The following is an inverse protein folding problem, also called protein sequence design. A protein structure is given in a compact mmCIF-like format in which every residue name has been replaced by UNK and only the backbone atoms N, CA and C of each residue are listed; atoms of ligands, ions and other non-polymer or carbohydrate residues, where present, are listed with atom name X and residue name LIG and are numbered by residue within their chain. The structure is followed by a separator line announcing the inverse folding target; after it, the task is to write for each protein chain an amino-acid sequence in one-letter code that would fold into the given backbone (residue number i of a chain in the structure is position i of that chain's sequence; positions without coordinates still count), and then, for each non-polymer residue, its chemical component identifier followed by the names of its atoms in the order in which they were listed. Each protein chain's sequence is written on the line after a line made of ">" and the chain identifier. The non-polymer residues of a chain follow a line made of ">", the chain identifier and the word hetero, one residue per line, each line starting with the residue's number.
data_IF_698034578651
#
_entry.id   IF_698034578651
#
_cell.length_a   1.000
_cell.length_b   1.000
_cell.length_c   1.000
_cell.angle_alpha   90.00
_cell.angle_beta   90.00
_cell.angle_gamma   90.00
#
_symmetry.space_group_name_H-M   'P 1'
#
loop_
_entity.id
_entity.type
_entity.pdbx_description
1 polymer ?
#
# COMPACT_ATOMS: atom_id res chain seq x y z
N UNK A 1 16.00 3.70 19.22
CA UNK A 1 15.50 2.32 19.99
C UNK A 1 16.75 1.21 19.18
N UNK A 2 17.26 0.48 20.25
CA UNK A 2 18.02 -0.38 18.98
C UNK A 2 16.91 -1.56 18.15
N UNK A 3 17.59 -1.72 17.44
CA UNK A 3 16.65 -2.99 16.44
C UNK A 3 16.77 -4.61 16.90
N UNK A 4 17.92 -4.36 17.69
CA UNK A 4 18.38 -5.86 18.33
C UNK A 4 17.09 -6.28 19.17
N UNK A 5 16.80 -5.21 20.09
CA UNK A 5 15.62 -5.01 21.21
C UNK A 5 14.24 -5.41 20.69
N UNK A 6 14.05 -4.36 19.53
CA UNK A 6 12.57 -4.64 18.73
C UNK A 6 12.71 -6.69 18.07
N UNK A 7 13.74 -6.69 17.37
CA UNK A 7 13.83 -8.40 17.05
C UNK A 7 13.68 -9.43 17.63
N UNK A 8 13.88 -8.90 19.34
CA UNK A 8 13.97 -9.62 20.69
C UNK A 8 12.11 -9.90 20.57
N UNK A 9 11.71 -9.14 20.66
CA UNK A 9 10.38 -9.34 21.21
C UNK A 9 9.73 -9.52 20.47
N UNK A 10 9.59 -9.28 19.13
CA UNK A 10 9.07 -10.20 17.99
C UNK A 10 9.13 -11.54 17.73
N UNK A 11 10.53 -11.86 18.13
CA UNK A 11 11.17 -13.68 18.11
C UNK A 11 10.02 -14.01 19.32
N UNK A 12 10.24 -13.45 20.46
CA UNK A 12 9.30 -13.94 21.87
C UNK A 12 7.68 -13.60 21.49
N UNK A 13 7.27 -13.71 20.56
CA UNK A 13 5.79 -13.37 20.00
C UNK A 13 5.13 -11.93 20.69
N UNK A 14 5.86 -11.48 21.05
CA UNK A 14 5.42 -10.26 22.01
C UNK A 14 5.05 -8.94 20.71
N UNK A 15 3.87 -8.27 21.04
CA UNK A 15 3.56 -7.21 20.18
C UNK A 15 4.24 -5.95 20.16
N UNK A 16 4.49 -4.78 18.99
CA UNK A 16 5.59 -4.06 19.36
C UNK A 16 3.90 -3.09 19.44
N UNK A 17 4.63 -2.05 20.36
CA UNK A 17 3.65 -0.66 20.66
C UNK A 17 3.47 0.11 19.12
N UNK A 18 2.75 0.70 19.14
CA UNK A 18 2.71 1.66 17.89
C UNK A 18 4.21 2.46 17.87
N UNK A 19 4.64 3.35 19.14
CA UNK A 19 5.88 3.46 18.66
C UNK A 19 7.37 3.13 18.29
N UNK A 20 7.21 1.75 19.20
CA UNK A 20 8.02 0.33 18.46
C UNK A 20 8.14 0.39 17.66
N UNK A 21 6.64 -0.07 17.05
CA UNK A 21 6.49 -0.13 15.36
C UNK A 21 6.93 0.82 14.55
N UNK A 22 6.75 2.44 14.98
CA UNK A 22 7.01 3.52 14.51
C UNK A 22 8.82 3.11 14.11
N UNK A 23 9.15 3.38 15.39
CA UNK A 23 10.89 3.27 15.11
C UNK A 23 11.71 1.97 14.27
N UNK A 24 10.85 0.74 14.50
CA UNK A 24 11.32 -0.38 13.36
C UNK A 24 11.27 0.29 11.86
N UNK A 25 10.39 0.62 11.67
CA UNK A 25 9.78 1.05 10.26
C UNK A 25 10.73 2.21 10.24
N UNK A 26 11.00 3.54 10.75
CA UNK A 26 11.88 4.41 10.52
C UNK A 26 13.22 3.84 9.92
N UNK A 27 13.58 2.75 10.95
CA UNK A 27 15.15 2.52 10.81
C UNK A 27 15.12 1.55 9.36
N UNK A 28 14.25 1.04 9.24
CA UNK A 28 14.58 -0.02 7.65
C UNK A 28 14.08 0.87 6.34
N UNK A 29 13.66 2.21 6.80
CA UNK A 29 12.85 2.83 5.74
C UNK A 29 13.57 3.85 5.53
N UNK A 30 15.24 4.17 6.04
CA UNK A 30 16.01 5.65 5.69
C UNK A 30 17.71 4.80 5.79
N UNK A 31 17.27 3.20 6.35
CA UNK A 31 18.06 2.61 5.05
C UNK A 31 19.73 2.00 6.73
N UNK A 32 18.63 1.99 8.40
CA UNK A 32 19.77 2.12 8.98
C UNK A 32 19.61 0.55 9.63
N UNK A 33 18.40 -0.29 9.21
CA UNK A 33 18.20 -1.66 8.94
C UNK A 33 19.39 -2.42 8.25
N UNK A 34 20.25 -3.61 8.62
CA UNK A 34 21.13 -4.32 7.24
C UNK A 34 19.37 -5.72 7.40
N UNK A 35 20.28 -6.47 5.72
CA UNK A 35 19.40 -7.14 5.34
C UNK A 35 18.71 -8.26 5.56
N UNK A 36 19.99 -8.69 7.00
CA UNK A 36 19.46 -9.81 7.90
C UNK A 36 18.50 -8.88 8.89
N UNK A 37 18.59 -7.88 9.47
CA UNK A 37 17.89 -7.38 10.39
C UNK A 37 16.05 -7.13 9.78
N UNK A 38 15.94 -7.01 8.38
CA UNK A 38 14.95 -6.23 7.78
C UNK A 38 14.26 -7.98 7.33
N UNK A 39 14.95 -8.82 7.14
CA UNK A 39 14.25 -10.41 6.91
C UNK A 39 13.57 -10.86 8.28
N UNK A 40 14.90 -10.97 9.09
CA UNK A 40 14.73 -11.47 10.67
C UNK A 40 12.99 -10.48 10.97
N UNK A 41 12.82 -9.18 10.92
CA UNK A 41 11.66 -8.46 11.56
C UNK A 41 10.71 -8.83 10.85
N UNK A 42 10.91 -9.28 9.02
CA UNK A 42 9.59 -9.14 8.15
C UNK A 42 8.96 -11.24 8.70
N UNK A 43 10.29 -11.55 9.03
CA UNK A 43 9.11 -13.10 9.19
C UNK A 43 8.93 -13.20 10.46
N UNK A 44 9.45 -12.66 11.64
CA UNK A 44 9.47 -12.72 13.06
C UNK A 44 7.60 -11.89 13.10
N UNK A 45 7.43 -10.70 12.56
CA UNK A 45 6.14 -10.05 12.39
C UNK A 45 4.82 -10.91 11.79
N UNK A 46 5.47 -11.56 10.17
CA UNK A 46 4.54 -12.84 9.90
C UNK A 46 3.87 -13.84 10.91
N UNK A 47 5.14 -14.59 11.51
CA UNK A 47 5.16 -15.56 12.12
C UNK A 47 4.36 -15.46 13.31
N UNK A 48 4.71 -14.15 14.16
CA UNK A 48 3.43 -13.57 15.59
C UNK A 48 2.13 -13.62 15.21
N UNK A 49 1.92 -12.65 13.56
CA UNK A 49 1.04 -12.33 13.25
C UNK A 49 0.83 -10.84 13.70
N UNK A 50 1.03 -10.22 12.28
CA UNK A 50 0.56 -8.66 12.74
C UNK A 50 -0.73 -8.08 13.53
N UNK A 51 -0.27 -7.13 14.28
CA UNK A 51 -1.57 -6.28 14.90
C UNK A 51 -1.87 -5.23 14.09
N UNK A 52 -3.16 -4.79 14.35
CA UNK A 52 -3.91 -3.72 13.65
C UNK A 52 -3.48 -2.56 14.29
N UNK A 53 -2.38 -2.38 15.30
CA UNK A 53 -1.42 -0.97 15.60
C UNK A 53 -0.43 -1.75 14.90
N UNK A 54 0.09 -2.13 14.88
CA UNK A 54 1.59 -2.50 14.09
C UNK A 54 1.76 -2.35 12.62
N UNK A 55 0.60 -2.43 12.02
CA UNK A 55 0.05 -2.34 10.37
C UNK A 55 -0.53 -0.45 10.18
N UNK A 56 -1.26 0.13 11.25
CA UNK A 56 -1.42 1.14 11.25
C UNK A 56 0.25 2.60 11.35
N UNK A 57 0.97 1.91 12.27
CA UNK A 57 1.77 2.29 12.64
C UNK A 57 2.80 2.63 11.35
N UNK A 58 2.75 1.77 10.75
CA UNK A 58 3.67 0.99 9.52
C UNK A 58 3.48 1.81 8.23
N UNK A 59 2.33 1.68 8.72
CA UNK A 59 1.38 2.58 7.26
C UNK A 59 1.51 3.86 7.46
N UNK A 60 1.59 4.93 8.32
CA UNK A 60 1.76 5.79 8.66
C UNK A 60 3.16 6.42 8.54
N UNK A 61 3.93 5.72 8.55
CA UNK A 61 5.58 5.56 8.94
C UNK A 61 5.49 6.10 7.33
N UNK A 62 5.09 5.03 6.46
CA UNK A 62 5.04 4.85 4.57
C UNK A 62 4.41 6.20 4.34
N UNK A 63 3.50 6.90 4.67
CA UNK A 63 2.74 7.71 4.42
C UNK A 63 3.77 9.20 4.76
N UNK A 64 4.22 9.42 6.15
CA UNK A 64 5.32 10.32 6.21
C UNK A 64 6.31 10.68 5.19
N UNK A 65 7.21 9.34 5.10
CA UNK A 65 8.14 9.03 4.05
C UNK A 65 7.56 9.43 2.47
N UNK A 66 6.61 9.17 2.16
CA UNK A 66 5.76 9.65 0.82
C UNK A 66 6.28 11.20 0.60
N UNK A 67 6.81 10.95 -1.07
CA UNK A 67 6.53 12.24 -1.90
C UNK A 67 5.23 12.29 -1.90
N UNK A 68 4.29 13.22 -1.47
CA UNK A 68 2.72 13.97 -1.15
C UNK A 68 2.58 14.39 -2.64
N UNK A 69 1.20 13.81 -3.21
CA UNK A 69 0.50 14.98 -4.22
C UNK A 69 -0.62 15.95 -4.02
N UNK A 70 -0.06 17.24 -3.84
CA UNK A 70 -0.84 18.32 -3.29
C UNK A 70 -2.14 18.83 -4.22
N UNK A 71 -3.34 17.80 -3.67
CA UNK A 71 -4.84 17.86 -3.92
C UNK A 71 -5.84 18.59 -2.82
N UNK A 72 -5.82 19.36 -3.45
CA UNK A 72 -7.07 20.04 -2.27
C UNK A 72 -8.44 19.72 -2.96
N UNK A 73 -8.39 18.27 -3.09
CA UNK A 73 -10.18 18.12 -3.07
C UNK A 73 -10.70 17.07 -1.79
N UNK A 74 -11.59 17.30 -0.83
CA UNK A 74 -12.22 16.54 0.47
C UNK A 74 -12.47 14.97 -0.33
N UNK A 75 -13.21 14.71 -1.57
CA UNK A 75 -13.35 13.45 -1.64
C UNK A 75 -13.35 12.71 -2.82
N UNK A 76 -11.90 12.63 -2.25
CA UNK A 76 -10.97 11.97 -3.15
C UNK A 76 -11.36 10.45 -3.02
N UNK A 77 -11.41 9.53 -4.50
CA UNK A 77 -11.37 8.04 -4.20
C UNK A 77 -10.56 7.15 -4.55
N UNK A 78 -9.70 5.88 -4.08
CA UNK A 78 -8.62 5.44 -4.30
C UNK A 78 -9.39 4.23 -4.48
N UNK A 79 -9.10 2.85 -5.67
CA UNK A 79 -9.47 2.07 -5.84
C UNK A 79 -8.10 0.62 -5.99
N UNK A 80 -6.84 1.40 -5.44
CA UNK A 80 -5.87 0.21 -4.87
C UNK A 80 -5.96 -1.26 -3.98
N UNK A 81 -6.53 -2.46 -4.66
CA UNK A 81 -6.26 -3.59 -3.78
C UNK A 81 -5.19 -3.77 -2.99
N UNK A 82 -4.95 -5.24 -2.58
CA UNK A 82 -3.87 -5.73 -2.13
C UNK A 82 -2.61 -6.17 -3.03
N UNK A 83 -3.55 -7.08 -4.17
CA UNK A 83 -2.75 -7.68 -5.07
C UNK A 83 -2.93 -8.91 -4.67
N UNK A 84 -2.07 -9.84 -5.26
CA UNK A 84 -1.66 -10.86 -4.32
C UNK A 84 -2.56 -12.49 -4.64
N UNK A 85 -3.60 -11.91 -5.25
CA UNK A 85 -4.35 -13.15 -5.35
C UNK A 85 -3.82 -14.42 -5.94
N UNK A 86 -3.09 -14.57 -6.90
CA UNK A 86 -2.73 -15.58 -7.14
C UNK A 86 -3.11 -15.80 -8.81
N UNK A 87 -4.18 -15.15 -9.22
CA UNK A 87 -5.42 -15.33 -10.68
C UNK A 87 -4.35 -14.81 -11.66
N UNK A 88 -4.71 -14.54 -12.89
CA UNK A 88 -4.58 -13.70 -13.82
C UNK A 88 -5.48 -12.89 -13.98
N UNK A 89 -5.98 -11.80 -13.89
CA UNK A 89 -7.30 -10.71 -14.34
C UNK A 89 -6.87 -9.82 -15.40
N UNK A 90 -7.67 -8.98 -15.88
CA UNK A 90 -8.20 -8.11 -16.23
C UNK A 90 -8.24 -7.35 -15.32
N UNK A 91 -7.31 -5.97 -15.32
CA UNK A 91 -6.93 -4.93 -14.32
C UNK A 91 -8.47 -4.12 -14.05
N UNK A 92 -9.68 -5.03 -13.36
CA UNK A 92 -10.93 -4.31 -12.84
C UNK A 92 -10.97 -3.22 -12.05
N UNK A 93 -9.99 -2.97 -10.89
CA UNK A 93 -9.09 -1.83 -10.53
C UNK A 93 -8.98 -0.60 -11.15
N UNK A 94 -8.48 -0.71 -11.89
CA UNK A 94 -7.74 0.27 -13.24
C UNK A 94 -9.07 0.59 -14.22
N UNK A 95 -9.28 -0.08 -14.76
CA UNK A 95 -10.92 0.39 -15.37
C UNK A 95 -12.01 1.26 -14.69
N UNK A 96 -12.29 0.53 -13.28
CA UNK A 96 -13.23 0.69 -12.69
C UNK A 96 -12.62 2.20 -12.18
N UNK A 97 -11.23 2.45 -12.00
CA UNK A 97 -10.94 4.14 -12.10
C UNK A 97 -11.33 5.27 -12.96
N UNK A 98 -11.57 4.37 -14.48
CA UNK A 98 -12.13 5.35 -15.28
C UNK A 98 -13.50 5.97 -15.20
N UNK A 99 -14.12 4.52 -14.88
CA UNK A 99 -15.76 4.36 -14.73
C UNK A 99 -16.20 5.56 -13.83
N UNK A 100 -15.16 5.46 -12.90
CA UNK A 100 -15.74 6.57 -11.33
C UNK A 100 -15.20 7.93 -11.84
N UNK A 101 -14.27 8.34 -12.63
CA UNK A 101 -14.11 9.45 -13.15
C UNK A 101 -14.73 9.85 -13.99
N UNK A 102 -15.25 9.24 -15.13
CA UNK A 102 -16.21 9.31 -15.76
C UNK A 102 -17.74 9.90 -15.10
N UNK A 103 -17.88 9.24 -13.99
CA UNK A 103 -19.28 9.46 -13.41
C UNK A 103 -19.01 11.02 -12.61
N UNK A 104 -17.85 11.62 -12.66
CA UNK A 104 -18.03 12.52 -11.85
C UNK A 104 -17.07 12.80 -10.40
N UNK A 105 -16.79 11.39 -10.34
CA UNK A 105 -15.90 11.62 -8.76
C UNK A 105 -15.06 11.91 -8.91
N UNK A 106 -13.20 12.25 -7.82
CA UNK A 106 -12.42 12.83 -8.18
C UNK A 106 -11.13 10.97 -8.13
N UNK A 107 -10.35 10.50 -8.62
CA UNK A 107 -9.89 9.48 -8.18
C UNK A 107 -8.14 10.01 -8.48
N UNK A 108 -7.95 9.30 -6.87
CA UNK A 108 -6.32 9.38 -6.80
C UNK A 108 -6.29 8.01 -6.55
N UNK A 109 -5.43 7.58 -8.19
CA UNK A 109 -5.10 5.87 -8.07
C UNK A 109 -3.89 5.78 -7.87
N UNK A 110 -4.10 5.04 -6.77
CA UNK A 110 -2.67 4.29 -6.17
C UNK A 110 -2.27 2.89 -6.75
N UNK A 111 -1.05 2.60 -7.34
CA UNK A 111 -0.66 1.04 -8.11
C UNK A 111 0.63 1.35 -8.39
N UNK A 112 1.00 0.01 -8.72
CA UNK A 112 2.53 -0.62 -9.21
C UNK A 112 2.52 -1.17 -10.15
N UNK A 113 3.27 -1.77 -10.78
CA UNK A 113 3.77 -2.70 -11.54
C UNK A 113 3.67 -4.16 -11.16
N UNK A 114 3.32 -5.11 -11.87
CA UNK A 114 3.13 -6.33 -11.05
C UNK A 114 4.35 -6.89 -10.71
N UNK A 115 4.89 -7.26 -9.61
CA UNK A 115 5.65 -7.98 -9.26
C UNK A 115 6.12 -9.55 -9.57
N UNK A 116 5.29 -10.08 -10.18
CA UNK A 116 4.82 -11.38 -10.89
C UNK A 116 3.64 -11.35 -11.68
N UNK A 117 3.83 -12.05 -13.08
CA UNK A 117 3.11 -11.83 -14.21
C UNK A 117 3.17 -11.39 -15.67
N UNK A 118 2.29 -10.55 -16.33
CA UNK A 118 2.21 -10.42 -17.69
C UNK A 118 1.83 -8.50 -17.09
N UNK A 119 0.29 -8.27 -16.58
CA UNK A 119 0.42 -6.91 -15.85
C UNK A 119 -0.34 -6.74 -15.04
N UNK A 120 0.16 -5.75 -14.51
CA UNK A 120 -0.37 -4.81 -13.37
C UNK A 120 -0.98 -3.19 -13.81
N UNK A 121 -1.51 -2.33 -13.05
CA UNK A 121 -2.19 -0.95 -13.27
C UNK A 121 -0.97 -0.11 -13.85
N UNK A 122 -0.02 -0.12 -13.63
CA UNK A 122 0.79 0.59 -14.66
C UNK A 122 1.00 -0.26 -15.94
N UNK A 123 1.07 -1.22 -15.92
CA UNK A 123 1.77 -2.01 -17.27
C UNK A 123 0.59 -1.35 -18.29
N UNK A 124 -1.13 -1.66 -17.68
CA UNK A 124 -2.08 -1.78 -18.62
C UNK A 124 -1.89 -0.05 -19.03
N UNK A 125 -1.70 1.02 -18.25
CA UNK A 125 -2.01 2.48 -18.29
C UNK A 125 -0.93 2.78 -19.48
N UNK A 126 0.46 2.23 -19.40
CA UNK A 126 1.40 2.47 -19.95
C UNK A 126 0.90 1.82 -21.60
N UNK A 127 0.75 0.53 -21.76
CA UNK A 127 -0.19 0.00 -22.97
C UNK A 127 -0.96 1.16 -23.87
N UNK A 128 -2.09 1.82 -22.83
CA UNK A 128 -2.80 2.43 -23.24
C UNK A 128 -2.26 3.98 -23.38
N UNK A 129 -1.03 4.25 -23.79
CA UNK A 129 -0.40 5.30 -23.94
C UNK A 129 -0.50 6.56 -22.82
N UNK A 130 -0.96 5.81 -22.05
CA UNK A 130 -0.68 7.19 -20.65
C UNK A 130 0.90 7.00 -19.84
N UNK A 131 1.15 8.50 -19.46
CA UNK A 131 2.73 8.79 -19.22
C UNK A 131 2.36 8.62 -17.48
N UNK A 132 2.67 7.28 -16.66
CA UNK A 132 2.61 6.61 -15.68
C UNK A 132 3.48 7.46 -14.81
N UNK A 133 4.64 8.57 -15.39
CA UNK A 133 5.93 8.48 -14.75
C UNK A 133 5.70 9.99 -13.78
N UNK A 134 4.47 10.87 -14.04
CA UNK A 134 4.36 12.26 -13.39
C UNK A 134 4.67 12.50 -12.48
N UNK A 135 5.41 13.76 -12.35
CA UNK A 135 5.72 14.47 -11.15
C UNK A 135 4.19 14.90 -10.25
N UNK A 136 4.07 15.00 -8.99
CA UNK A 136 3.46 15.02 -7.78
C UNK A 136 2.74 16.23 -8.39
N UNK A 137 3.25 17.24 -8.88
CA UNK A 137 1.94 18.70 -8.89
C UNK A 137 1.19 18.25 -10.90
N UNK A 138 2.23 17.26 -11.33
CA UNK A 138 1.56 16.82 -12.75
C UNK A 138 0.29 15.72 -12.54
N UNK A 139 0.34 15.41 -11.39
CA UNK A 139 -0.78 14.36 -10.81
C UNK A 139 -1.99 14.79 -10.71
N UNK A 140 -1.63 15.77 -9.65
CA UNK A 140 -2.66 16.72 -8.64
C UNK A 140 -3.43 17.51 -10.41
N UNK A 141 -2.51 18.34 -11.26
CA UNK A 141 -3.35 18.33 -12.61
C UNK A 141 -3.87 17.64 -12.84
N UNK A 142 -3.83 16.32 -13.53
CA UNK A 142 -4.31 15.30 -13.53
C UNK A 142 -6.21 15.10 -12.81
N UNK A 143 -5.98 14.78 -11.77
CA UNK A 143 -6.99 14.56 -10.84
C UNK A 143 -7.84 16.06 -11.01
N UNK A 144 -7.30 17.42 -10.80
CA UNK A 144 -8.05 18.70 -11.09
C UNK A 144 -8.76 18.24 -12.70
N UNK A 145 -8.15 18.59 -13.49
CA UNK A 145 -8.77 18.62 -14.88
C UNK A 145 -9.23 17.35 -15.77
N UNK A 146 -9.04 16.13 -15.55
CA UNK A 146 -9.43 14.67 -16.44
C UNK A 146 -10.53 14.25 -15.32
N UNK A 147 -10.24 14.63 -13.70
CA UNK A 147 -10.74 13.86 -12.53
C UNK A 147 -10.33 12.53 -11.93
N UNK A 148 -8.84 12.15 -12.72
CA UNK A 148 -8.01 10.71 -12.49
C UNK A 148 -6.81 11.35 -12.52
N UNK A 149 -5.83 10.68 -11.44
CA UNK A 149 -4.56 10.71 -11.40
C UNK A 149 -3.98 9.57 -11.04
N UNK A 150 -3.26 8.95 -11.98
CA UNK A 150 -2.14 7.69 -11.38
C UNK A 150 -1.27 8.20 -10.59
N UNK A 151 -0.50 7.33 -9.27
CA UNK A 151 0.29 7.73 -8.55
C UNK A 151 0.98 6.44 -8.55
N UNK A 152 1.87 6.54 -9.10
CA UNK A 152 2.84 5.08 -9.49
C UNK A 152 3.83 4.95 -8.03
N UNK A 153 3.49 3.88 -7.44
CA UNK A 153 4.48 3.85 -6.21
C UNK A 153 5.47 3.86 -6.20
N UNK A 154 6.20 4.04 -7.35
CA UNK A 154 7.85 3.81 -7.40
C UNK A 154 8.29 5.11 -7.08
N UNK A 155 7.52 5.80 -7.80
CA UNK A 155 8.06 7.49 -7.96
C UNK A 155 7.40 8.16 -6.27
N UNK A 156 6.36 7.52 -5.42
CA UNK A 156 6.27 8.16 -4.64
C UNK A 156 6.88 7.87 -3.09
N UNK A 157 6.95 6.39 -2.70
CA UNK A 157 7.91 5.60 -2.19
C UNK A 157 9.10 5.56 -2.43
N UNK A 158 10.11 6.16 -1.99
CA UNK A 158 11.47 6.60 -2.22
C UNK A 158 12.27 5.38 -1.55
N UNK A 159 12.29 5.56 -0.20
CA UNK A 159 12.44 4.54 1.27
C UNK A 159 12.12 3.52 0.96
N UNK A 160 11.66 2.45 0.43
CA UNK A 160 10.90 1.41 -0.08
C UNK A 160 12.45 1.09 -0.63
N UNK A 161 12.91 1.44 -1.16
CA UNK A 161 14.47 0.66 -1.60
C UNK A 161 15.28 0.26 -0.76
N UNK A 162 14.70 0.41 0.55
CA UNK A 162 16.38 -0.49 1.64
C UNK A 162 15.00 -1.69 1.88
N UNK A 163 13.80 -1.97 1.91
CA UNK A 163 13.38 -2.95 1.59
C UNK A 163 12.92 -4.01 0.71
N UNK A 164 13.23 -3.81 -0.65
CA UNK A 164 13.17 -4.09 -1.60
C UNK A 164 14.00 -5.57 -1.86
N UNK A 165 15.73 -5.19 -1.84
CA UNK A 165 16.16 -6.28 -1.97
C UNK A 165 16.21 -7.07 -0.61
N UNK A 166 15.64 -7.30 0.50
CA UNK A 166 15.21 -8.43 1.55
C UNK A 166 14.08 -8.98 1.55
N UNK A 167 13.24 -8.30 0.61
CA UNK A 167 11.31 -8.70 -0.15
C UNK A 167 12.18 -9.41 -1.23
N UNK A 168 12.69 -9.34 -1.90
CA UNK A 168 12.67 -10.31 -3.08
C UNK A 168 13.84 -11.33 -2.70
N UNK A 169 14.58 -11.38 -1.93
CA UNK A 169 15.07 -12.52 -1.16
C UNK A 169 13.77 -13.94 -0.73
N UNK A 170 13.35 -13.06 0.11
CA UNK A 170 12.33 -13.72 0.85
C UNK A 170 11.35 -14.46 0.25
N UNK A 171 10.93 -14.23 -0.77
CA UNK A 171 10.33 -14.85 -1.95
C UNK A 171 8.28 -15.05 -1.40
N UNK A 172 8.55 -14.53 -0.01
CA UNK A 172 7.20 -14.84 1.05
C UNK A 172 6.61 -13.75 0.51
N UNK A 173 5.22 -13.55 1.18
CA UNK A 173 4.03 -12.40 1.72
C UNK A 173 4.35 -12.15 3.03
N UNK A 174 4.68 -10.72 3.10
CA UNK A 174 5.02 -10.31 4.77
C UNK A 174 4.36 -9.01 4.90
N UNK A 175 4.06 -8.28 6.26
CA UNK A 175 3.43 -7.15 6.02
C UNK A 175 3.52 -6.57 5.02
N UNK A 176 4.23 -6.21 4.26
CA UNK A 176 4.41 -5.12 3.20
C UNK A 176 3.42 -5.20 1.84
N UNK A 177 3.09 -6.68 1.77
CA UNK A 177 1.98 -7.02 1.02
C UNK A 177 0.38 -6.15 1.31
N UNK A 178 0.31 -6.04 2.54
CA UNK A 178 -0.86 -5.48 2.90
C UNK A 178 -0.95 -3.53 3.13
N UNK A 179 0.18 -3.10 3.31
CA UNK A 179 0.96 -1.68 3.47
C UNK A 179 0.30 -0.71 1.51
N UNK A 180 0.86 -1.30 0.55
CA UNK A 180 0.53 -0.57 -0.47
C UNK A 180 -0.61 0.41 -0.84
N UNK A 181 -2.36 0.01 -0.47
CA UNK A 181 -2.70 0.26 -0.27
C UNK A 181 -3.59 0.96 0.80
N UNK A 182 -2.76 1.34 1.93
CA UNK A 182 -2.88 1.78 2.91
C UNK A 182 -1.97 3.55 2.99
N UNK A 183 -1.27 3.40 1.36
CA UNK A 183 -0.69 4.73 2.05
C UNK A 183 -0.85 5.68 0.48
N UNK A 184 -1.66 6.01 0.32
CA UNK A 184 -1.88 6.52 -1.02
C UNK A 184 -1.53 8.07 -0.74
N UNK A 185 -0.21 8.41 -1.23
CA UNK A 185 0.16 9.58 -1.52
C UNK A 185 -0.37 11.13 -1.49
N UNK A 186 -1.47 10.75 -2.10
CA UNK A 186 -3.01 12.23 -2.62
C UNK A 186 -3.73 12.33 -1.31
N UNK A 187 -3.52 11.29 -0.12
CA UNK A 187 -4.23 11.51 1.20
C UNK A 187 -5.84 11.11 1.35
N UNK A 188 -6.30 10.16 0.53
CA UNK A 188 -7.58 9.64 -0.15
C UNK A 188 -8.35 8.73 0.57
N UNK A 189 -9.28 9.60 1.64
CA UNK A 189 -9.65 9.15 2.46
C UNK A 189 -11.15 8.08 2.29
N UNK A 190 -11.15 7.67 0.50
CA UNK A 190 -12.44 6.73 0.55
C UNK A 190 -11.55 5.61 -0.37
N UNK A 191 -11.99 4.87 -0.17
CA UNK A 191 -11.63 3.37 -1.05
C UNK A 191 -12.21 2.20 -1.38
N UNK A 192 -12.31 1.95 -2.57
CA UNK A 192 -12.71 0.16 -1.98
C UNK A 192 -11.36 -0.73 -2.66
N UNK A 193 -11.20 -1.00 -1.62
CA UNK A 193 -10.22 -2.02 -1.12
C UNK A 193 -10.17 -3.33 -1.48
N UNK A 194 -9.52 -4.11 -2.84
CA UNK A 194 -9.48 -5.55 -2.70
C UNK A 194 -8.46 -6.09 -1.70
N UNK A 195 -9.25 -7.33 -1.35
CA UNK A 195 -8.23 -8.04 -0.18
C UNK A 195 -7.68 -9.42 -0.42
N UNK A 196 -6.69 -9.62 -0.46
CA UNK A 196 -5.98 -11.09 -1.21
C UNK A 196 -6.67 -12.17 0.21
N UNK A 197 -6.79 -11.96 1.43
CA UNK A 197 -7.45 -13.21 2.00
C UNK A 197 -8.61 -12.38 3.20
N UNK A 198 -9.72 -13.11 3.44
CA UNK A 198 -10.62 -12.84 3.51
C UNK A 198 -10.55 -12.55 5.13
N UNK A 199 -9.24 -12.59 6.07
CA UNK A 199 -8.97 -12.72 7.41
C UNK A 199 -8.05 -11.37 7.35
N UNK A 200 -7.66 -10.68 6.54
CA UNK A 200 -7.61 -9.36 6.30
C UNK A 200 -8.85 -8.21 6.27
N UNK A 201 -10.00 -8.63 6.23
CA UNK A 201 -10.92 -8.13 5.51
C UNK A 201 -11.40 -7.01 7.03
N UNK A 202 -11.51 -7.39 8.19
CA UNK A 202 -11.77 -6.43 9.63
C UNK A 202 -10.41 -6.00 10.30
N UNK A 203 -9.11 -6.72 10.15
CA UNK A 203 -7.89 -6.08 10.55
C UNK A 203 -7.69 -4.70 9.73
N UNK A 204 -7.76 -4.68 8.03
CA UNK A 204 -7.39 -3.52 7.78
C UNK A 204 -8.48 -2.83 7.56
N UNK A 205 -10.01 -3.10 7.83
CA UNK A 205 -10.80 -1.79 7.73
C UNK A 205 -10.86 -1.22 9.39
N UNK A 206 -10.31 -2.09 10.52
CA UNK A 206 -9.69 -0.80 11.36
C UNK A 206 -8.57 -0.42 11.52
N UNK A 207 -7.58 -0.89 10.81
CA UNK A 207 -6.13 -0.11 10.22
C UNK A 207 -6.88 1.25 9.38
N UNK A 208 -7.70 0.90 8.30
CA UNK A 208 -8.40 2.52 8.13
C UNK A 208 -8.80 3.52 9.04
N UNK A 209 -9.64 2.59 9.96
CA UNK A 209 -10.28 3.69 10.64
C UNK A 209 -8.97 4.26 11.62
N UNK A 210 -8.34 3.70 12.28
CA UNK A 210 -7.12 4.72 13.00
C UNK A 210 -6.58 5.07 11.92
N UNK A 211 -5.87 5.31 10.75
CA UNK A 211 -5.31 6.35 9.63
C UNK A 211 -6.34 7.27 9.17
N UNK A 212 -7.81 7.30 9.52
CA UNK A 212 -8.68 8.43 9.38
C UNK A 212 -9.45 8.71 8.37
N UNK A 213 -9.54 7.00 7.64
CA UNK A 213 -9.88 7.21 6.81
C UNK A 213 -12.10 7.60 6.73
N UNK A 214 -12.64 7.98 5.95
CA UNK A 214 -13.83 8.61 6.09
C UNK A 214 -14.84 7.57 5.71
N UNK A 215 -14.70 6.48 4.38
CA UNK A 215 -15.60 5.70 3.52
C UNK A 215 -14.65 4.93 2.95
N UNK A 216 -14.88 3.35 3.25
CA UNK A 216 -13.79 2.66 2.96
C UNK A 216 -15.38 1.05 2.82
N UNK A 217 -14.83 0.63 1.25
CA UNK A 217 -15.50 -1.17 1.41
C UNK A 217 -14.38 -1.94 1.06
N UNK A 218 -14.07 -3.04 1.97
CA UNK A 218 -13.46 -3.96 1.62
C UNK A 218 -13.89 -4.85 0.89
N UNK A 219 -13.27 -5.59 -0.14
CA UNK A 219 -13.85 -6.68 -0.71
C UNK A 219 -12.86 -7.66 -0.82
N UNK A 220 -13.38 -8.98 -0.51
CA UNK A 220 -12.64 -10.46 -1.11
C UNK A 220 -14.21 -11.45 -1.65
N UNK A 221 -13.59 -11.94 -2.89
CA UNK A 221 -14.94 -12.43 -3.65
C UNK A 221 -14.47 -14.09 -3.04
N UNK A 222 -15.36 -14.71 -3.13
CA UNK A 222 -15.24 -16.24 -2.77
C UNK A 222 -14.53 -17.22 -3.15
N UNK A 223 -13.88 -16.77 -4.69
CA UNK A 223 -13.33 -17.84 -5.19
C UNK A 223 -12.04 -17.19 -5.69
N UNK A 224 -11.47 -16.44 -4.15
CA UNK A 224 -9.86 -16.00 -3.68
C UNK A 224 -9.71 -14.45 -4.54
N UNK A 225 -10.51 -13.99 -5.04
CA UNK A 225 -9.98 -12.24 -5.55
C UNK A 225 -9.97 -11.97 -5.20
N UNK A 226 -8.97 -10.55 -5.09
CA UNK A 226 -9.10 -8.97 -4.19
C UNK A 226 -10.00 -8.44 -5.37
N UNK A 227 -11.23 -8.57 -5.67
CA UNK A 227 -11.74 -7.28 -6.47
C UNK A 227 -13.47 -8.28 -5.64
N UNK A 228 -14.46 -7.40 -6.20
CA UNK A 228 -15.86 -7.71 -5.93
C UNK A 228 -16.33 -8.92 -7.04
#
# INVERSE_FOLDING_TARGET
>A
MEITFLLSKLTDRQNLTALEMTELMRQIMTGKATPAQIGSALTALMMKGETVTEVAAAATVMRELALQVPVHHERLVDTCGTGGSGSRKFNVSTASAFVVAAAGAKVAKHGNRRATGNSGSADLLEAAGARIDLNPEQVARCIDTVGLGFLFAANHHQAMRHAVGPRQELKIRTLFNVLGPLTNPAGAKRQVMGVFSQNWLRPLAEVLCELASEHVMLVHSNDGLDEI
#
